data_IF_962709181997
#
_entry.id   IF_962709181997
#
_cell.length_a   1.000
_cell.length_b   1.000
_cell.length_c   1.000
_cell.angle_alpha   90.00
_cell.angle_beta   90.00
_cell.angle_gamma   90.00
#
_symmetry.space_group_name_H-M   'P 1'
#
loop_
_entity.id
_entity.type
_entity.pdbx_description
1 polymer ?
#
# COMPACT_ATOMS: atom_id res chain seq x y z
N UNK A 1 -36.04 35.15 -0.99
CA UNK A 1 -34.91 33.97 -0.75
C UNK A 1 -34.05 35.28 -1.68
N UNK A 2 -33.40 35.81 -0.25
CA UNK A 2 -31.70 36.39 -1.23
C UNK A 2 -31.31 35.82 -2.03
N UNK A 3 -30.86 35.78 -3.36
CA UNK A 3 -30.28 35.35 -3.82
C UNK A 3 -28.76 35.05 -3.84
N UNK A 4 -27.86 34.61 -3.27
CA UNK A 4 -26.30 35.07 -3.20
C UNK A 4 -26.26 35.58 -4.86
N UNK A 5 -25.26 36.51 -4.46
CA UNK A 5 -24.03 36.90 -5.58
C UNK A 5 -23.27 36.19 -6.32
N UNK A 6 -22.59 36.86 -7.00
CA UNK A 6 -21.90 35.67 -8.14
C UNK A 6 -20.51 35.67 -7.30
N UNK A 7 -19.96 36.70 -6.57
CA UNK A 7 -18.86 36.80 -5.36
C UNK A 7 -18.99 35.77 -4.24
N UNK A 8 -20.28 36.11 -3.74
CA UNK A 8 -20.62 35.39 -2.93
C UNK A 8 -20.54 33.64 -3.17
N UNK A 9 -21.22 32.83 -4.42
CA UNK A 9 -21.22 31.93 -4.45
C UNK A 9 -19.32 31.54 -4.55
N UNK A 10 -18.85 32.77 -5.36
CA UNK A 10 -16.83 32.57 -5.54
C UNK A 10 -16.25 32.54 -4.43
N UNK A 11 -16.78 33.33 -3.25
CA UNK A 11 -15.92 32.87 -2.12
C UNK A 11 -16.47 31.81 -1.43
N UNK A 12 -18.19 31.14 -0.89
CA UNK A 12 -18.28 29.82 -1.15
C UNK A 12 -17.82 28.11 -1.25
N UNK A 13 -17.59 28.99 -2.85
CA UNK A 13 -16.82 27.25 -3.78
C UNK A 13 -15.22 27.78 -3.55
N UNK A 14 -14.47 28.65 -3.21
CA UNK A 14 -13.49 28.71 -2.87
C UNK A 14 -12.93 28.69 -1.10
N UNK A 15 -13.78 28.75 -0.79
CA UNK A 15 -13.60 28.31 1.03
C UNK A 15 -13.91 26.41 0.99
N UNK A 16 -15.10 26.13 0.51
CA UNK A 16 -15.57 24.84 0.24
C UNK A 16 -14.46 24.17 -0.67
N UNK A 17 -13.84 24.36 -1.81
CA UNK A 17 -12.53 23.89 -2.34
C UNK A 17 -10.86 23.80 -1.12
N UNK A 18 -11.01 24.89 -0.31
CA UNK A 18 -9.87 24.68 0.58
C UNK A 18 -9.60 23.85 1.36
N UNK A 19 -11.31 23.56 1.79
CA UNK A 19 -11.31 22.62 3.31
C UNK A 19 -11.57 21.63 3.11
N UNK A 20 -12.63 21.31 2.04
CA UNK A 20 -13.24 19.45 1.84
C UNK A 20 -12.41 19.04 0.59
N UNK A 21 -11.44 19.99 -0.09
CA UNK A 21 -10.75 19.07 -1.32
C UNK A 21 -9.61 18.23 -0.57
N UNK A 22 -8.72 18.87 0.42
CA UNK A 22 -7.22 17.79 1.03
C UNK A 22 -8.19 16.71 2.14
N UNK A 23 -9.17 16.99 2.37
CA UNK A 23 -10.29 15.50 3.08
C UNK A 23 -10.67 14.48 2.23
N UNK A 24 -11.23 15.01 0.70
CA UNK A 24 -11.49 14.00 -0.33
C UNK A 24 -10.42 13.41 -0.72
N UNK A 25 -9.35 13.87 -1.04
CA UNK A 25 -7.63 13.50 -1.79
C UNK A 25 -7.67 12.58 -0.81
N UNK A 26 -7.61 12.59 0.73
CA UNK A 26 -7.09 11.78 1.97
C UNK A 26 -8.39 10.38 2.02
N UNK A 27 -9.74 10.77 1.48
CA UNK A 27 -10.37 10.11 1.77
C UNK A 27 -10.15 8.92 0.33
N UNK A 28 -9.95 9.24 -0.72
CA UNK A 28 -9.26 8.53 -1.86
C UNK A 28 -8.26 8.06 -1.96
N UNK A 29 -7.38 8.34 -1.35
CA UNK A 29 -5.80 7.38 -0.88
C UNK A 29 -6.04 6.28 0.00
N UNK A 30 -6.61 6.39 0.54
CA UNK A 30 -7.42 5.31 1.86
C UNK A 30 -7.99 4.08 1.12
N UNK A 31 -8.78 4.86 0.28
CA UNK A 31 -9.87 3.47 -0.70
C UNK A 31 -8.67 3.34 -1.60
N UNK A 32 -7.77 3.90 -2.41
CA UNK A 32 -7.10 3.07 -3.54
C UNK A 32 -6.06 2.17 -2.18
N UNK A 33 -5.80 2.26 -1.65
CA UNK A 33 -4.75 1.18 -0.24
C UNK A 33 -5.06 0.23 0.16
N UNK A 34 -6.94 0.25 0.41
CA UNK A 34 -8.04 -0.41 1.10
C UNK A 34 -8.23 -1.38 -0.23
N UNK A 35 -8.47 -1.04 -1.48
CA UNK A 35 -8.92 -1.74 -2.67
C UNK A 35 -7.68 -2.81 -3.02
N UNK A 36 -6.10 -2.17 -2.71
CA UNK A 36 -4.90 -2.92 -3.02
C UNK A 36 -4.55 -3.79 -2.17
N UNK A 37 -4.97 -4.15 -1.19
CA UNK A 37 -5.14 -5.15 0.38
C UNK A 37 -6.02 -5.88 -0.26
N UNK A 38 -7.48 -5.23 -0.68
CA UNK A 38 -8.49 -6.69 -1.07
C UNK A 38 -7.65 -7.42 -2.15
N UNK A 39 -7.24 -6.77 -2.57
CA UNK A 39 -7.23 -7.90 -4.11
C UNK A 39 -5.83 -8.54 -3.80
N UNK A 40 -5.16 -8.21 -2.84
CA UNK A 40 -3.88 -9.01 -2.36
C UNK A 40 -4.55 -10.40 -1.77
N UNK A 41 -5.47 -9.88 -0.66
CA UNK A 41 -5.70 -11.09 -0.35
C UNK A 41 -6.68 -12.06 -1.21
N UNK A 42 -7.60 -11.40 -2.22
CA UNK A 42 -8.17 -12.61 -2.93
C UNK A 42 -7.21 -13.19 -4.27
N UNK A 43 -6.15 -12.96 -3.84
CA UNK A 43 -5.34 -13.96 -4.88
C UNK A 43 -5.03 -15.03 -4.89
N UNK A 44 -5.41 -15.93 -3.46
CA UNK A 44 -5.46 -16.53 -2.90
C UNK A 44 -4.23 -16.92 -2.35
N UNK A 45 -3.25 -18.46 -2.10
CA UNK A 45 -2.35 -18.76 -1.37
C UNK A 45 -1.32 -19.36 -2.39
N UNK A 46 0.36 -19.27 -1.75
CA UNK A 46 1.39 -20.40 -2.29
C UNK A 46 1.25 -21.51 -1.30
N UNK A 47 1.62 -22.78 -1.81
CA UNK A 47 2.41 -23.81 -1.23
C UNK A 47 3.87 -23.70 -1.35
N UNK A 48 4.67 -23.73 -0.75
CA UNK A 48 6.37 -23.88 -0.94
C UNK A 48 6.64 -24.46 0.81
N UNK A 49 7.78 -25.27 0.22
CA UNK A 49 8.16 -25.86 1.45
C UNK A 49 7.53 -26.57 2.20
N UNK A 50 6.10 -27.14 1.62
CA UNK A 50 5.27 -27.93 2.77
C UNK A 50 4.12 -26.85 3.66
N UNK A 51 4.74 -25.88 3.09
CA UNK A 51 4.08 -24.46 4.01
C UNK A 51 3.21 -23.51 3.20
N UNK A 52 1.92 -23.42 3.58
CA UNK A 52 0.99 -23.06 2.30
C UNK A 52 1.24 -21.11 3.68
N UNK A 53 1.32 -20.24 2.04
CA UNK A 53 1.53 -19.10 2.46
C UNK A 53 0.31 -17.80 1.97
N UNK A 54 -0.26 -17.36 2.55
CA UNK A 54 -1.51 -16.52 2.19
C UNK A 54 -1.02 -15.39 1.70
N UNK A 55 -1.55 -14.88 0.37
CA UNK A 55 -1.45 -13.80 -0.67
C UNK A 55 -2.29 -12.49 0.56
N UNK A 56 -1.46 -11.75 1.16
CA UNK A 56 -2.15 -10.87 1.80
C UNK A 56 -1.26 -10.78 3.22
N UNK A 57 -1.20 -12.21 3.90
CA UNK A 57 0.10 -11.92 4.94
C UNK A 57 1.07 -12.11 4.66
N UNK A 58 1.24 -12.79 3.44
CA UNK A 58 2.79 -12.91 2.45
C UNK A 58 2.56 -11.71 1.12
N UNK A 59 3.40 -11.19 0.55
CA UNK A 59 3.65 -10.37 -0.27
C UNK A 59 4.89 -10.18 -1.22
N UNK A 60 5.36 -10.16 -2.60
CA UNK A 60 5.84 -9.41 -3.09
C UNK A 60 6.67 -8.71 -2.90
N UNK A 61 8.31 -8.55 -2.80
CA UNK A 61 8.78 -7.27 -2.92
C UNK A 61 8.16 -6.19 -3.42
N UNK A 62 8.02 -6.28 -4.89
CA UNK A 62 7.47 -5.36 -5.44
C UNK A 62 5.65 -4.78 -4.76
N UNK A 63 4.74 -5.93 -4.42
CA UNK A 63 3.77 -5.53 -4.02
C UNK A 63 4.04 -4.88 -2.53
N UNK A 64 4.81 -4.65 -1.46
CA UNK A 64 5.07 -4.48 -0.44
C UNK A 64 5.62 -3.31 -0.87
N UNK A 65 6.79 -2.51 -2.05
CA UNK A 65 6.79 -1.75 -2.01
C UNK A 65 5.90 -0.29 -2.43
N UNK A 66 4.74 -0.86 -3.06
CA UNK A 66 3.70 -0.16 -3.46
C UNK A 66 2.73 0.07 -2.29
N UNK A 67 3.06 -1.18 -1.55
CA UNK A 67 1.47 -0.81 -0.53
C UNK A 67 2.04 0.03 0.71
N UNK A 68 3.66 0.30 0.97
CA UNK A 68 3.87 1.08 2.14
C UNK A 68 4.98 2.25 1.31
N UNK A 69 4.74 2.45 -0.07
CA UNK A 69 5.40 3.62 -0.71
C UNK A 69 6.77 3.47 -0.70
N UNK A 70 7.52 2.69 -0.69
CA UNK A 70 8.97 2.56 -0.86
C UNK A 70 9.32 2.21 -1.97
N UNK A 71 10.80 2.43 -2.58
CA UNK A 71 11.40 2.02 -3.42
C UNK A 71 11.86 0.96 -4.00
N UNK A 72 11.46 -0.24 -4.53
CA UNK A 72 12.33 -1.60 -4.45
C UNK A 72 13.51 -1.53 -3.98
N UNK A 73 14.35 -0.41 -4.61
CA UNK A 73 15.86 -0.87 -3.99
C UNK A 73 16.10 -0.43 -3.02
N UNK A 74 14.76 0.10 -1.84
CA UNK A 74 15.24 0.52 -0.50
C UNK A 74 14.70 -0.69 0.33
N UNK A 75 13.72 -0.89 -0.18
CA UNK A 75 13.24 -2.59 0.28
C UNK A 75 14.41 -3.98 0.32
N UNK A 76 14.98 -3.85 -1.28
CA UNK A 76 15.80 -5.04 -1.35
C UNK A 76 17.17 -4.77 -0.65
N UNK A 77 17.28 -3.49 0.07
CA UNK A 77 19.04 -3.03 0.98
C UNK A 77 18.34 -3.44 2.26
N UNK A 78 17.17 -3.10 2.80
CA UNK A 78 16.68 -3.98 4.09
C UNK A 78 16.54 -4.94 4.31
N UNK A 79 16.64 -5.93 3.38
CA UNK A 79 16.23 -7.49 3.33
C UNK A 79 18.10 -7.59 3.34
N UNK A 80 18.74 -7.45 2.75
CA UNK A 80 20.15 -7.41 3.34
C UNK A 80 21.29 -6.78 3.92
N UNK A 81 20.14 -6.14 4.71
CA UNK A 81 21.22 -5.11 5.65
C UNK A 81 20.56 -5.79 6.81
N UNK A 82 19.11 -6.67 7.15
CA UNK A 82 18.56 -7.52 8.11
C UNK A 82 17.72 -6.71 8.78
N UNK A 83 17.20 -5.05 8.02
CA UNK A 83 16.32 -4.75 8.92
C UNK A 83 15.28 -4.94 8.84
N UNK A 84 14.89 -5.92 7.79
CA UNK A 84 13.70 -6.79 7.54
C UNK A 84 14.17 -8.42 8.23
N UNK A 85 13.53 -8.57 9.31
CA UNK A 85 13.98 -9.59 9.76
C UNK A 85 13.80 -11.36 9.08
N UNK A 86 14.96 -11.85 9.28
CA UNK A 86 15.11 -13.34 8.61
C UNK A 86 13.57 -14.09 8.65
N UNK A 87 13.02 -14.02 9.65
CA UNK A 87 11.85 -14.64 9.42
C UNK A 87 10.34 -14.55 8.70
N UNK A 88 10.99 -12.73 8.37
CA UNK A 88 9.54 -12.13 7.26
C UNK A 88 10.17 -11.93 6.26
N UNK A 89 10.88 -13.06 5.64
CA UNK A 89 11.47 -12.85 4.16
C UNK A 89 11.68 -14.83 4.30
N UNK A 90 10.82 -15.00 2.85
CA UNK A 90 10.94 -16.49 2.09
C UNK A 90 11.05 -16.18 0.97
N UNK A 91 12.24 -17.19 0.59
CA UNK A 91 13.05 -17.66 -1.33
C UNK A 91 12.20 -18.31 -1.74
N UNK A 92 11.93 -18.47 -2.62
CA UNK A 92 11.67 -19.45 -3.33
C UNK A 92 12.44 -19.81 -4.41
N UNK A 93 13.28 -20.75 -3.95
CA UNK A 93 14.40 -21.43 -4.92
C UNK A 93 13.33 -21.93 -6.88
N UNK A 94 12.22 -22.69 -6.69
CA UNK A 94 11.62 -23.22 -8.05
C UNK A 94 11.41 -21.98 -8.46
N UNK A 95 10.74 -20.81 -8.03
CA UNK A 95 10.18 -19.47 -8.02
C UNK A 95 11.50 -18.93 -9.35
N UNK A 96 12.40 -18.78 -9.31
CA UNK A 96 13.07 -18.25 -9.68
C UNK A 96 13.67 -17.39 -8.84
N UNK A 97 14.42 -17.87 -7.57
CA UNK A 97 14.58 -16.73 -6.13
C UNK A 97 13.46 -15.67 -6.08
N UNK A 98 12.23 -15.62 -6.03
CA UNK A 98 11.07 -15.21 -5.56
C UNK A 98 11.00 -14.76 -4.73
N UNK A 99 11.41 -13.47 -3.93
CA UNK A 99 10.88 -13.18 -2.70
C UNK A 99 9.90 -13.07 -2.43
N UNK A 100 9.32 -13.61 -0.80
CA UNK A 100 8.06 -13.59 -0.38
C UNK A 100 8.25 -12.69 0.68
N UNK A 101 7.52 -11.54 1.54
CA UNK A 101 7.73 -10.63 2.78
C UNK A 101 6.56 -10.84 3.33
N UNK A 102 6.41 -11.00 4.81
CA UNK A 102 5.54 -10.67 5.53
C UNK A 102 4.90 -9.10 5.47
N UNK A 103 3.56 -9.10 4.88
CA UNK A 103 3.12 -7.80 4.71
C UNK A 103 2.76 -6.95 6.25
N UNK A 104 4.26 -6.29 6.26
CA UNK A 104 4.05 -5.18 7.48
C UNK A 104 4.86 -4.41 6.89
N UNK A 105 4.36 -3.20 7.92
CA UNK A 105 5.27 -2.16 7.21
C UNK A 105 7.09 -2.53 8.19
N UNK A 106 8.05 -2.17 7.40
CA UNK A 106 9.53 -2.03 7.85
C UNK A 106 9.75 -0.91 8.27
N UNK A 107 10.28 -0.56 9.21
CA UNK A 107 11.41 0.91 9.59
C UNK A 107 12.68 0.71 9.91
N UNK A 108 13.44 1.68 9.59
CA UNK A 108 15.10 1.34 9.13
C UNK A 108 15.50 1.38 11.16
#
# INVERSE_FOLDING_TARGET
METLTAEERQRARAFMQAGLRPTIDETVKQLDTLSEKANLVLKGKIRYEGKEYIFGDWVTIADNSRLYNYTLSRVQNWIDREIVPRQNVVVSRELKNLKLLKNVPYRP
#
